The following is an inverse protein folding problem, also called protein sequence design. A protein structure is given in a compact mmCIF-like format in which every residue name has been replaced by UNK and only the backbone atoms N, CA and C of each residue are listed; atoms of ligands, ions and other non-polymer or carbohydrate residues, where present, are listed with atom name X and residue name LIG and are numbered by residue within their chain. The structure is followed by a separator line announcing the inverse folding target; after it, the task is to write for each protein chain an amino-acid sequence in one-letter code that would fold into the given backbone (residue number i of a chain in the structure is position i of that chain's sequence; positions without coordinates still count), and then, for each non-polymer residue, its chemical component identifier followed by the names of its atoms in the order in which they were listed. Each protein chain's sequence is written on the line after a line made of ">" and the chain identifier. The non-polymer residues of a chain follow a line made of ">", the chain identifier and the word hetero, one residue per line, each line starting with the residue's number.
data_IF_107357633031
#
_entry.id   IF_107357633031
#
_cell.length_a   1.000
_cell.length_b   1.000
_cell.length_c   1.000
_cell.angle_alpha   90.00
_cell.angle_beta   90.00
_cell.angle_gamma   90.00
#
_symmetry.space_group_name_H-M   'P 1'
#
loop_
_entity.id
_entity.type
_entity.pdbx_description
1 polymer ?
#
# COMPACT_ATOMS: atom_id res chain seq x y z
N UNK A 1 20.63 6.92 -3.24
CA UNK A 1 18.98 6.49 -3.25
C UNK A 1 18.43 7.18 -1.75
N UNK A 2 17.90 7.27 -1.70
CA UNK A 2 17.13 8.32 -0.50
C UNK A 2 16.65 6.81 0.27
N UNK A 3 16.90 6.18 1.20
CA UNK A 3 15.95 5.35 1.93
C UNK A 3 14.91 5.47 2.91
N UNK A 4 13.96 4.69 2.21
CA UNK A 4 12.74 4.84 2.55
C UNK A 4 12.07 4.53 3.70
N UNK A 5 12.84 3.39 4.27
CA UNK A 5 13.20 2.72 5.70
C UNK A 5 14.19 3.07 6.68
N UNK A 6 15.29 2.94 6.42
CA UNK A 6 16.29 3.41 7.06
C UNK A 6 17.06 4.33 7.37
N UNK A 7 17.61 4.80 8.51
CA UNK A 7 18.45 5.47 9.23
C UNK A 7 19.75 5.26 9.34
N UNK A 8 20.66 6.42 8.59
CA UNK A 8 21.79 6.38 9.01
C UNK A 8 22.58 6.98 9.66
N UNK A 9 21.75 7.69 11.04
CA UNK A 9 22.24 8.33 12.23
C UNK A 9 23.11 7.65 12.82
N UNK A 10 24.41 8.14 13.68
CA UNK A 10 24.79 7.22 14.79
C UNK A 10 23.85 6.88 16.04
N UNK A 11 24.68 6.44 16.86
CA UNK A 11 23.30 6.14 18.07
C UNK A 11 22.91 7.66 18.78
N UNK A 12 23.79 8.32 19.12
CA UNK A 12 23.56 9.17 19.51
C UNK A 12 22.31 10.49 19.02
N UNK A 13 22.47 10.60 17.65
CA UNK A 13 21.52 11.44 16.76
C UNK A 13 20.49 10.64 17.10
N UNK A 14 20.26 9.47 16.96
CA UNK A 14 19.26 7.87 16.62
C UNK A 14 18.38 8.38 18.25
N UNK A 15 19.29 8.36 19.42
CA UNK A 15 18.73 9.02 20.34
C UNK A 15 17.89 9.82 20.29
N UNK A 16 18.68 11.10 20.57
CA UNK A 16 18.24 12.75 20.28
C UNK A 16 16.55 12.53 19.83
N UNK A 17 16.60 11.72 18.41
CA UNK A 17 15.41 11.89 17.68
C UNK A 17 14.79 10.77 18.05
N UNK A 18 14.43 10.52 19.45
CA UNK A 18 13.75 9.41 19.71
C UNK A 18 13.35 8.04 19.75
N UNK A 19 14.72 7.53 19.17
CA UNK A 19 15.41 5.84 19.20
C UNK A 19 14.06 5.22 18.31
N UNK A 20 13.90 5.57 17.07
CA UNK A 20 12.85 5.18 16.46
C UNK A 20 13.07 3.95 15.85
N UNK A 21 12.55 2.59 16.31
CA UNK A 21 13.28 1.64 15.25
C UNK A 21 12.13 1.19 14.46
N UNK A 22 12.94 0.33 13.22
CA UNK A 22 12.86 0.13 12.10
C UNK A 22 11.39 0.04 11.59
N UNK A 23 10.23 -0.87 12.54
CA UNK A 23 9.03 -1.21 12.13
C UNK A 23 8.04 0.15 12.63
N UNK A 24 8.06 0.66 13.32
CA UNK A 24 7.83 2.75 13.30
C UNK A 24 8.14 3.54 12.49
N UNK A 25 9.41 3.48 11.96
CA UNK A 25 9.57 4.17 10.47
C UNK A 25 8.87 3.72 9.54
N UNK A 26 8.74 2.62 9.15
CA UNK A 26 7.97 1.65 8.03
C UNK A 26 6.41 2.14 8.38
N UNK A 27 5.88 1.87 9.42
CA UNK A 27 4.68 2.30 9.58
C UNK A 27 3.87 3.41 9.58
N UNK A 28 5.29 4.31 9.15
CA UNK A 28 4.86 6.03 8.96
C UNK A 28 4.92 5.78 7.60
N UNK A 29 5.83 5.18 6.85
CA UNK A 29 5.38 5.10 5.42
C UNK A 29 5.02 4.85 4.83
N UNK A 30 4.08 3.34 5.12
CA UNK A 30 2.71 3.25 4.55
C UNK A 30 1.86 3.37 4.92
N UNK A 31 1.71 4.60 5.87
CA UNK A 31 0.41 5.63 6.24
C UNK A 31 0.16 6.60 5.05
N UNK A 32 1.75 7.35 5.13
CA UNK A 32 1.59 8.36 4.64
C UNK A 32 1.23 7.97 3.25
N UNK A 33 2.17 6.76 2.72
CA UNK A 33 1.68 6.39 1.27
C UNK A 33 0.17 6.61 0.58
N UNK A 34 -0.79 6.23 1.82
CA UNK A 34 -2.13 5.99 2.03
C UNK A 34 -3.02 7.44 2.05
N UNK A 35 -2.12 8.04 2.96
CA UNK A 35 -2.32 9.53 3.03
C UNK A 35 -2.41 10.35 1.53
N UNK A 36 -1.32 10.41 0.77
CA UNK A 36 -1.13 10.88 0.03
C UNK A 36 -1.98 10.04 -1.01
N UNK A 37 -2.22 8.77 -1.45
CA UNK A 37 -2.73 8.42 -2.74
C UNK A 37 -3.76 8.80 -3.12
N UNK A 38 -3.28 9.48 -4.71
CA UNK A 38 -4.59 9.28 -5.25
C UNK A 38 -4.34 8.37 -6.57
N UNK A 39 -5.84 7.86 -6.86
CA UNK A 39 -5.91 6.99 -7.54
C UNK A 39 -5.33 7.52 -9.23
N UNK A 40 -5.15 6.74 -10.25
CA UNK A 40 -4.89 7.46 -11.43
C UNK A 40 -6.53 7.56 -12.19
N UNK A 41 -6.15 9.00 -12.96
CA UNK A 41 -7.96 8.34 -13.98
C UNK A 41 -8.08 7.23 -14.99
N UNK A 42 -9.26 6.85 -14.61
CA UNK A 42 -9.67 5.62 -15.37
C UNK A 42 -11.28 5.48 -16.04
N UNK A 43 -10.79 5.51 -16.89
CA UNK A 43 -12.71 5.30 -17.84
C UNK A 43 -14.03 4.59 -16.76
N UNK A 44 -14.78 5.71 -16.75
CA UNK A 44 -15.74 5.19 -16.14
C UNK A 44 -16.61 3.81 -16.80
N UNK A 45 -16.59 3.63 -18.27
CA UNK A 45 -16.91 2.55 -19.00
C UNK A 45 -16.23 1.02 -18.91
N UNK A 46 -15.09 1.65 -18.77
CA UNK A 46 -13.67 0.11 -18.75
C UNK A 46 -14.08 -0.12 -17.06
N UNK A 47 -14.39 0.62 -15.93
CA UNK A 47 -14.80 0.37 -14.43
C UNK A 47 -15.83 -0.71 -14.48
N UNK A 48 -17.29 0.14 -15.53
CA UNK A 48 -18.16 -0.47 -15.53
C UNK A 48 -18.31 -2.49 -15.98
N UNK A 49 -17.52 -2.13 -17.11
CA UNK A 49 -17.77 -3.17 -17.93
C UNK A 49 -16.66 -4.69 -16.89
N UNK A 50 -15.91 -4.02 -16.10
CA UNK A 50 -14.79 -4.66 -15.25
C UNK A 50 -15.96 -4.97 -14.25
N UNK A 51 -16.66 -4.34 -13.50
CA UNK A 51 -17.82 -4.55 -12.30
C UNK A 51 -18.61 -5.95 -13.03
N UNK A 52 -19.38 -5.26 -14.19
CA UNK A 52 -20.43 -6.63 -14.51
C UNK A 52 -19.83 -7.84 -14.47
N UNK A 53 -18.74 -7.95 -15.36
CA UNK A 53 -17.89 -9.07 -15.39
C UNK A 53 -17.37 -9.84 -14.14
N UNK A 54 -16.59 -8.88 -13.08
CA UNK A 54 -16.99 -9.45 -12.12
C UNK A 54 -18.00 -10.20 -11.13
N UNK A 55 -19.07 -9.47 -11.76
CA UNK A 55 -20.60 -9.79 -10.80
C UNK A 55 -20.71 -10.94 -11.16
N UNK A 56 -20.91 -10.90 -12.75
CA UNK A 56 -21.15 -12.74 -13.30
C UNK A 56 -20.15 -14.00 -13.02
N UNK A 57 -18.87 -13.30 -12.94
CA UNK A 57 -18.09 -14.59 -12.33
C UNK A 57 -18.29 -15.14 -10.83
N UNK A 58 -18.62 -14.00 -9.92
CA UNK A 58 -19.06 -14.70 -8.78
C UNK A 58 -20.13 -15.33 -8.45
N UNK A 59 -21.17 -14.86 -9.34
CA UNK A 59 -22.70 -15.68 -9.47
C UNK A 59 -22.58 -16.83 -9.95
N UNK A 60 -21.07 -17.13 -10.94
CA UNK A 60 -21.50 -18.02 -11.74
C UNK A 60 -20.19 -19.52 -10.59
N UNK A 61 -19.91 -18.71 -9.65
CA UNK A 61 -19.78 -19.52 -8.53
C UNK A 61 -18.45 -19.13 -8.12
N UNK A 62 -17.50 -18.42 -9.04
CA UNK A 62 -15.96 -17.43 -8.46
C UNK A 62 -14.72 -18.52 -8.82
N UNK A 63 -13.80 -18.43 -8.72
CA UNK A 63 -12.62 -19.43 -8.82
C UNK A 63 -12.72 -20.29 -8.23
N UNK A 64 -12.41 -21.77 -8.81
CA UNK A 64 -12.94 -22.76 -8.35
C UNK A 64 -11.11 -22.93 -6.91
N UNK A 65 -11.84 -23.89 -5.79
CA UNK A 65 -10.77 -23.78 -5.52
C UNK A 65 -9.53 -24.43 -5.50
N UNK A 66 -8.04 -23.69 -4.99
CA UNK A 66 -7.01 -24.17 -5.28
C UNK A 66 -7.14 -25.15 -4.62
N UNK A 67 -6.08 -26.93 -5.12
CA UNK A 67 -5.87 -28.10 -4.48
C UNK A 67 -4.19 -28.00 -3.96
#
# INVERSE_FOLDING_TARGET
>A
YEPLVHDYANFGTWNERGGQDATARATRVWKRVLAEFSAPEVSGERIEEMQEFIAMRTAEGGAPPVS
#
